data_IF_771655914147
#
_entry.id   IF_771655914147
#
_cell.length_a   1.000
_cell.length_b   1.000
_cell.length_c   1.000
_cell.angle_alpha   90.00
_cell.angle_beta   90.00
_cell.angle_gamma   90.00
#
_symmetry.space_group_name_H-M   'P 1'
#
loop_
_entity.id
_entity.type
_entity.pdbx_description
1 polymer ?
#
# COMPACT_ATOMS: atom_id res chain seq x y z
N UNK A 1 11.66 7.16 -6.73
CA UNK A 1 10.88 5.70 -5.84
C UNK A 1 10.86 4.76 -6.60
N UNK A 2 10.76 3.80 -5.87
CA UNK A 2 10.70 2.23 -6.36
C UNK A 2 9.66 1.69 -5.28
N UNK A 3 9.39 0.62 -5.48
CA UNK A 3 8.55 -0.05 -4.41
C UNK A 3 9.45 -0.38 -3.23
N UNK A 4 10.61 -1.18 -3.68
CA UNK A 4 11.32 -1.56 -2.55
C UNK A 4 12.04 -0.71 -1.23
N UNK A 5 11.60 0.65 -1.59
CA UNK A 5 12.33 2.08 -0.76
C UNK A 5 10.76 1.96 -0.36
N UNK A 6 9.55 2.15 -0.67
CA UNK A 6 8.48 2.48 0.15
C UNK A 6 8.50 0.99 0.94
N UNK A 7 8.23 0.10 0.58
CA UNK A 7 8.36 -1.02 1.85
C UNK A 7 9.09 -1.07 2.86
N UNK A 8 10.62 -0.09 2.53
CA UNK A 8 11.42 0.26 3.84
C UNK A 8 11.43 1.58 4.34
N UNK A 9 10.63 1.99 3.84
CA UNK A 9 10.07 3.41 4.58
C UNK A 9 9.13 3.20 6.16
N UNK A 10 9.55 3.57 7.04
CA UNK A 10 9.54 3.53 8.47
C UNK A 10 7.98 3.81 8.43
N UNK A 11 8.11 5.07 8.68
CA UNK A 11 6.34 5.50 8.62
C UNK A 11 5.32 4.68 7.66
N UNK A 12 5.37 4.50 6.46
CA UNK A 12 4.50 3.53 5.97
C UNK A 12 4.03 2.16 6.47
N UNK A 13 5.61 1.38 7.08
CA UNK A 13 5.50 0.23 7.57
C UNK A 13 4.75 0.50 9.08
N UNK A 14 5.04 1.20 9.81
CA UNK A 14 4.51 1.73 11.14
C UNK A 14 2.69 1.68 11.08
N UNK A 15 2.32 2.65 9.70
CA UNK A 15 0.99 3.11 9.24
C UNK A 15 0.29 1.13 8.59
N UNK A 16 1.23 0.08 8.51
CA UNK A 16 0.52 -0.66 7.91
C UNK A 16 0.42 -1.57 9.49
N UNK A 17 1.53 -1.74 10.39
CA UNK A 17 1.08 -2.38 11.63
C UNK A 17 0.08 -2.14 12.41
N UNK A 18 -0.17 -0.45 12.31
CA UNK A 18 -1.64 -0.08 12.96
C UNK A 18 -2.50 -0.51 12.62
N UNK A 19 -2.59 -0.57 11.11
CA UNK A 19 -4.01 -0.61 10.58
C UNK A 19 -4.23 -2.42 10.58
N UNK A 20 -3.51 -3.06 10.37
CA UNK A 20 -3.00 -4.66 10.91
C UNK A 20 -3.80 -4.60 12.05
N UNK A 21 -3.41 -4.07 13.32
CA UNK A 21 -3.80 -4.55 14.81
C UNK A 21 -5.19 -3.63 14.80
N UNK A 22 -5.31 -2.85 14.19
CA UNK A 22 -7.01 -2.46 14.42
C UNK A 22 -8.12 -3.36 13.93
N UNK A 23 -7.51 -3.84 12.79
CA UNK A 23 -8.65 -4.83 12.18
C UNK A 23 -8.63 -6.40 13.00
N UNK A 24 -6.90 -6.59 13.62
CA UNK A 24 -7.60 -7.83 14.21
C UNK A 24 -8.26 -7.60 15.86
N UNK A 25 -8.36 -5.90 16.30
CA UNK A 25 -9.35 -5.94 17.59
C UNK A 25 -10.35 -6.03 16.61
N UNK A 26 -10.87 -5.60 15.48
CA UNK A 26 -12.74 -5.79 14.85
C UNK A 26 -12.22 -7.13 14.70
N UNK A 27 -11.77 -8.04 14.47
CA UNK A 27 -11.69 -9.70 14.36
C UNK A 27 -11.89 -9.48 12.69
N UNK A 28 -10.83 -8.34 12.14
CA UNK A 28 -10.58 -8.79 10.39
C UNK A 28 -9.12 -9.63 10.50
N UNK A 29 -9.30 -10.17 9.49
CA UNK A 29 -7.60 -10.56 9.28
C UNK A 29 -7.27 -10.94 8.03
N UNK A 30 -5.71 -10.93 8.08
CA UNK A 30 -5.11 -10.96 6.54
C UNK A 30 -5.16 -9.57 5.62
N UNK A 31 -4.74 -8.55 6.71
CA UNK A 31 -4.58 -7.06 6.45
C UNK A 31 -3.05 -6.84 6.62
N UNK A 32 -2.37 -7.61 6.90
CA UNK A 32 -1.07 -7.51 7.56
C UNK A 32 0.08 -7.13 6.15
N UNK A 33 1.38 -7.05 6.67
CA UNK A 33 2.14 -6.82 5.79
C UNK A 33 2.51 -7.71 4.74
N UNK A 34 2.40 -9.19 5.45
CA UNK A 34 2.28 -9.75 4.38
C UNK A 34 1.41 -10.05 3.39
N UNK A 35 0.24 -9.54 3.58
CA UNK A 35 -1.15 -9.29 2.72
C UNK A 35 -0.74 -8.62 1.85
N UNK A 36 -0.03 -7.54 2.19
CA UNK A 36 -0.31 -6.29 1.21
C UNK A 36 0.67 -6.18 0.18
N UNK A 37 1.86 -7.10 1.22
CA UNK A 37 2.94 -7.05 -0.11
C UNK A 37 2.87 -8.49 -1.40
N UNK A 38 1.76 -9.39 -0.77
CA UNK A 38 1.75 -10.61 -1.88
C UNK A 38 0.51 -9.67 -3.15
N UNK A 39 -0.40 -8.68 -2.08
CA UNK A 39 -0.91 -8.21 -3.43
C UNK A 39 -0.40 -7.10 -4.47
N UNK A 40 0.69 -6.19 -3.76
CA UNK A 40 1.60 -5.90 -4.81
C UNK A 40 2.16 -6.18 -5.72
N UNK A 41 2.87 -7.33 -5.23
CA UNK A 41 3.65 -8.61 -6.02
C UNK A 41 2.43 -8.99 -7.35
N UNK A 42 1.45 -9.40 -7.12
CA UNK A 42 0.63 -10.28 -7.61
C UNK A 42 0.28 -8.90 -9.01
N UNK A 43 0.09 -7.83 -8.14
CA UNK A 43 -0.13 -6.82 -9.71
C UNK A 43 0.61 -6.56 -9.79
N UNK A 44 1.44 -6.38 -9.76
CA UNK A 44 3.19 -6.56 -10.37
C UNK A 44 3.23 -7.13 -11.71
N UNK A 45 3.38 -8.68 -11.31
CA UNK A 45 3.81 -9.77 -11.80
C UNK A 45 2.46 -9.65 -13.19
N UNK A 46 1.14 -9.41 -12.94
CA UNK A 46 0.07 -9.41 -14.22
C UNK A 46 0.49 -8.28 -14.43
N UNK A 47 0.79 -7.16 -14.75
CA UNK A 47 1.26 -6.44 -15.76
C UNK A 47 2.17 -6.18 -16.33
N UNK A 48 3.44 -7.18 -15.67
CA UNK A 48 4.98 -7.39 -16.39
C UNK A 48 4.58 -8.71 -17.38
N UNK A 49 3.41 -9.44 -16.96
CA UNK A 49 2.87 -10.89 -17.88
C UNK A 49 2.24 -10.39 -19.60
N UNK A 50 1.50 -9.02 -19.17
CA UNK A 50 1.32 -8.27 -20.02
C UNK A 50 1.48 -7.22 -20.88
N UNK A 51 3.13 -7.16 -20.92
CA UNK A 51 4.19 -6.46 -21.17
C UNK A 51 3.70 -4.76 -21.07
N UNK A 52 3.02 -4.56 -19.95
CA UNK A 52 3.15 -3.05 -19.83
C UNK A 52 4.81 -2.74 -19.47
N UNK A 53 4.50 -1.40 -19.38
CA UNK A 53 6.00 -0.64 -19.36
C UNK A 53 6.55 -1.11 -17.60
N UNK A 54 8.14 -0.97 -17.27
CA UNK A 54 8.25 -1.44 -16.37
C UNK A 54 7.78 -0.04 -15.19
N UNK A 55 7.51 1.16 -15.23
CA UNK A 55 7.33 2.14 -14.32
C UNK A 55 5.72 1.99 -13.89
N UNK A 56 5.18 1.32 -15.22
CA UNK A 56 3.59 1.29 -14.67
C UNK A 56 3.87 -0.32 -13.74
N UNK A 57 4.22 -0.75 -14.10
CA UNK A 57 4.15 -2.20 -13.14
C UNK A 57 4.57 -1.56 -11.73
N UNK A 58 5.83 -0.95 -11.46
CA UNK A 58 6.25 -0.15 -9.92
C UNK A 58 5.04 0.65 -9.79
N UNK A 59 4.29 1.28 -10.02
CA UNK A 59 2.97 1.84 -9.76
C UNK A 59 1.83 0.90 -9.13
N UNK A 60 1.57 0.05 -10.09
CA UNK A 60 0.91 -1.11 -9.66
C UNK A 60 1.12 -1.57 -8.32
N UNK A 61 2.01 -1.95 -8.12
CA UNK A 61 3.29 -2.60 -6.58
C UNK A 61 2.48 -1.31 -5.73
N UNK A 62 2.94 -0.45 -6.13
CA UNK A 62 2.79 0.50 -4.81
C UNK A 62 1.09 0.73 -4.51
N UNK A 63 0.81 0.87 -5.60
CA UNK A 63 -1.29 0.83 -5.30
C UNK A 63 -1.57 -0.46 -4.44
N UNK A 64 -0.81 -1.66 -4.63
CA UNK A 64 -1.53 -2.41 -3.95
C UNK A 64 -1.03 -2.91 -2.77
N UNK A 65 0.47 -2.15 -2.31
CA UNK A 65 0.90 -1.90 -1.19
C UNK A 65 0.25 -1.26 -0.15
N UNK A 66 -0.30 0.37 -0.33
CA UNK A 66 -0.80 1.22 0.16
C UNK A 66 -2.53 1.00 -0.01
N UNK A 67 -3.08 0.05 -0.79
CA UNK A 67 -4.50 -0.08 -0.75
C UNK A 67 -5.48 0.39 0.25
N UNK A 68 -5.02 -0.63 1.47
CA UNK A 68 -5.82 -0.90 2.92
C UNK A 68 -5.17 -0.05 3.80
N UNK A 69 -4.28 0.96 3.46
CA UNK A 69 -3.61 1.56 4.44
C UNK A 69 -4.46 2.66 5.26
N UNK A 70 -6.15 3.27 5.00
CA UNK A 70 -6.72 4.10 5.60
C UNK A 70 -7.67 3.45 7.05
N UNK A 71 -7.06 2.02 7.17
CA UNK A 71 -7.71 1.17 8.03
C UNK A 71 -7.15 1.86 9.49
N UNK A 72 -6.11 2.53 9.56
CA UNK A 72 -4.89 3.13 10.85
C UNK A 72 -6.10 4.21 11.11
N UNK A 73 -7.08 4.62 10.10
CA UNK A 73 -7.62 5.61 10.76
C UNK A 73 -9.32 5.21 10.83
N UNK A 74 -9.60 4.67 10.13
CA UNK A 74 -11.25 4.21 10.06
C UNK A 74 -11.29 2.66 9.10
N UNK A 75 -11.81 1.92 9.29
CA UNK A 75 -12.34 0.52 8.83
C UNK A 75 -13.76 1.03 7.41
N UNK A 76 -14.34 2.25 7.82
CA UNK A 76 -15.62 2.27 7.86
C UNK A 76 -15.42 3.37 6.36
N UNK A 77 -14.64 4.15 5.90
CA UNK A 77 -13.86 4.91 5.49
C UNK A 77 -12.61 4.94 4.84
N UNK A 78 -11.89 3.24 4.81
CA UNK A 78 -10.58 3.29 4.73
C UNK A 78 -10.03 3.81 3.51
N UNK A 79 -11.02 3.57 2.10
CA UNK A 79 -10.62 3.89 1.09
C UNK A 79 -10.16 5.22 0.82
N UNK A 80 -11.17 6.28 1.54
CA UNK A 80 -10.89 7.47 1.27
C UNK A 80 -9.58 8.08 2.07
N UNK A 81 -9.88 7.69 3.08
CA UNK A 81 -8.43 8.22 4.50
C UNK A 81 -7.20 7.42 3.67
N UNK A 82 -7.60 6.10 3.60
CA UNK A 82 -6.21 5.41 2.61
C UNK A 82 -5.71 6.74 0.99
N UNK A 83 -6.26 7.23 0.29
CA UNK A 83 -6.24 8.32 -0.62
C UNK A 83 -5.16 9.33 -0.17
N UNK A 84 -6.29 9.76 0.80
CA UNK A 84 -5.56 10.86 1.34
C UNK A 84 -4.04 10.47 1.85
N UNK A 85 -3.96 9.65 3.23
CA UNK A 85 -2.74 9.02 3.43
C UNK A 85 -1.67 8.56 2.35
N UNK A 86 -2.27 8.47 1.12
CA UNK A 86 -1.04 7.59 0.30
C UNK A 86 -0.81 8.56 -0.51
N UNK A 87 -1.65 10.10 -0.36
CA UNK A 87 -0.91 11.51 -1.35
C UNK A 87 0.44 11.93 -0.61
N UNK A 88 -0.14 12.10 0.92
CA UNK A 88 0.42 12.36 1.50
C UNK A 88 2.12 11.90 1.58
N UNK A 89 2.07 10.60 1.55
CA UNK A 89 3.07 9.45 1.52
C UNK A 89 4.09 9.67 0.23
N UNK A 90 3.39 9.78 -0.64
CA UNK A 90 4.30 10.05 -2.06
C UNK A 90 4.93 11.66 -2.37
N UNK A 91 3.89 12.07 -2.09
CA UNK A 91 4.37 13.83 -2.26
C UNK A 91 5.43 13.75 -1.25
N UNK A 92 5.47 12.95 -0.51
CA UNK A 92 6.67 13.54 0.80
C UNK A 92 8.31 12.78 0.29
N UNK A 93 8.03 11.72 -0.66
CA UNK A 93 8.36 11.05 -1.13
C UNK A 93 8.98 11.29 -2.56
N UNK A 94 8.74 12.61 -3.20
CA UNK A 94 9.02 13.38 -4.43
C UNK A 94 8.51 12.76 -5.69
N UNK A 95 7.30 12.15 -5.18
CA UNK A 95 6.92 11.41 -6.65
C UNK A 95 5.44 11.99 -7.43
N UNK A 96 5.76 12.21 -9.05
CA UNK A 96 4.99 13.15 -9.68
C UNK A 96 3.30 12.87 -9.47
N UNK A 97 2.54 14.25 -9.30
CA UNK A 97 1.37 14.53 -8.57
C UNK A 97 0.31 13.70 -9.65
#
# INVERSE_FOLDING_TARGET
>A
MTFDQLKQDEAVRVYIAQADASLCALGFTEHSFPHVTKVAETAGYILKTLDFPERTVELAKIAGFLHDIGNVVNRVDHSQSGAIMAFRILDRMDFPP
#
